data_IF_189444267091
#
_entry.id   IF_189444267091
#
_cell.length_a   1.000
_cell.length_b   1.000
_cell.length_c   1.000
_cell.angle_alpha   90.00
_cell.angle_beta   90.00
_cell.angle_gamma   90.00
#
_symmetry.space_group_name_H-M   'P 1'
#
loop_
_entity.id
_entity.type
_entity.pdbx_description
1 polymer ?
#
# COMPACT_ATOMS: atom_id res chain seq x y z
N UNK A 1 13.43 -56.34 33.19
CA UNK A 1 14.78 -56.47 33.29
C UNK A 1 14.99 -55.17 32.99
N UNK A 2 16.05 -54.46 33.75
CA UNK A 2 16.75 -53.38 33.15
C UNK A 2 18.25 -54.02 32.80
N UNK A 3 19.54 -53.00 32.83
CA UNK A 3 19.81 -51.46 32.90
C UNK A 3 19.53 -50.97 32.25
N UNK A 4 19.70 -49.11 32.19
CA UNK A 4 20.81 -48.43 32.58
C UNK A 4 22.11 -48.36 31.73
N UNK A 5 22.84 -47.55 31.32
CA UNK A 5 22.84 -45.72 31.37
C UNK A 5 23.26 -45.27 30.35
N UNK A 6 23.83 -44.05 30.32
CA UNK A 6 24.33 -42.91 31.44
C UNK A 6 24.41 -41.39 30.61
N UNK A 7 24.50 -40.98 31.66
CA UNK A 7 24.65 -39.18 31.44
C UNK A 7 25.83 -39.31 32.11
N UNK A 8 26.59 -37.48 32.32
CA UNK A 8 26.53 -36.30 31.03
C UNK A 8 27.97 -35.93 30.59
N UNK A 9 28.19 -35.32 29.71
CA UNK A 9 29.42 -34.56 29.33
C UNK A 9 28.96 -32.58 29.85
N UNK A 10 29.77 -31.85 30.29
CA UNK A 10 29.82 -30.59 30.87
C UNK A 10 31.16 -29.92 30.92
N UNK A 11 30.88 -28.32 30.15
CA UNK A 11 31.49 -27.47 30.08
C UNK A 11 33.33 -27.11 29.76
N UNK A 12 33.32 -26.46 29.10
CA UNK A 12 34.48 -25.18 29.16
C UNK A 12 34.78 -24.16 28.59
N UNK A 13 34.65 -23.51 29.42
CA UNK A 13 34.89 -21.74 29.24
C UNK A 13 36.13 -21.46 28.18
N UNK A 14 36.00 -20.66 27.20
CA UNK A 14 37.17 -19.41 27.16
C UNK A 14 36.35 -18.38 26.50
N UNK A 15 37.08 -17.25 26.84
CA UNK A 15 36.48 -15.72 26.63
C UNK A 15 37.54 -15.66 25.29
N UNK A 16 37.40 -14.88 23.99
CA UNK A 16 37.94 -14.13 23.24
C UNK A 16 37.51 -12.40 23.31
N UNK A 17 38.00 -11.91 23.76
CA UNK A 17 37.94 -10.20 24.18
C UNK A 17 38.30 -9.62 22.73
N UNK A 18 37.61 -8.62 22.10
CA UNK A 18 38.12 -7.86 21.24
C UNK A 18 37.93 -6.46 21.51
N UNK A 19 38.74 -5.77 22.31
CA UNK A 19 38.90 -4.60 22.89
C UNK A 19 38.88 -3.37 22.06
N UNK A 20 37.83 -2.83 21.34
CA UNK A 20 38.10 -1.90 19.98
C UNK A 20 38.54 -0.50 21.12
N UNK A 21 39.77 -0.02 20.65
CA UNK A 21 40.25 0.65 21.30
C UNK A 21 39.89 2.33 20.57
N UNK A 22 39.05 3.36 21.31
CA UNK A 22 39.18 4.55 20.98
C UNK A 22 40.16 5.20 21.48
N UNK A 23 40.66 5.40 19.88
CA UNK A 23 41.59 6.66 19.64
C UNK A 23 41.14 8.24 19.57
N UNK A 24 41.08 9.15 20.59
CA UNK A 24 41.12 10.31 20.52
C UNK A 24 42.18 11.15 20.30
N UNK A 25 42.02 11.54 18.41
CA UNK A 25 43.55 13.08 18.68
C UNK A 25 42.41 14.19 18.87
N UNK A 26 43.14 14.79 19.28
CA UNK A 26 42.96 16.38 19.74
C UNK A 26 44.35 16.99 19.38
N UNK A 27 43.92 17.46 18.18
CA UNK A 27 45.43 18.73 17.74
C UNK A 27 44.03 19.65 17.18
N UNK A 28 43.89 20.25 17.66
CA UNK A 28 43.75 21.91 17.44
C UNK A 28 45.00 22.78 17.21
N UNK A 29 45.16 23.34 15.63
CA UNK A 29 45.92 24.28 15.01
C UNK A 29 46.36 24.47 13.62
N UNK A 30 44.63 24.77 13.22
CA UNK A 30 44.93 25.55 11.56
C UNK A 30 43.73 26.61 11.23
N UNK A 31 43.67 27.59 12.36
CA UNK A 31 43.11 29.17 12.39
C UNK A 31 43.94 29.85 11.82
N UNK A 32 44.48 29.97 10.84
CA UNK A 32 45.26 31.37 10.34
C UNK A 32 45.01 31.60 8.58
N UNK A 33 44.68 32.42 8.12
CA UNK A 33 45.05 32.55 6.69
C UNK A 33 43.61 31.80 5.88
N UNK A 34 42.54 32.45 5.76
CA UNK A 34 42.12 33.30 4.39
C UNK A 34 40.92 33.97 4.54
N UNK A 35 41.13 35.34 4.57
CA UNK A 35 39.91 36.71 4.71
C UNK A 35 39.40 36.68 3.11
N UNK A 36 37.68 36.54 3.22
CA UNK A 36 37.30 36.69 2.00
C UNK A 36 35.85 36.82 2.57
N UNK A 37 35.21 38.17 2.56
CA UNK A 37 34.34 38.07 3.22
C UNK A 37 32.95 37.53 2.26
N UNK A 38 32.22 36.70 2.49
CA UNK A 38 31.36 36.15 1.61
C UNK A 38 29.87 36.76 1.20
N UNK A 39 28.89 37.28 0.38
CA UNK A 39 28.07 37.45 0.46
C UNK A 39 26.65 37.17 0.95
N UNK A 40 25.91 37.29 1.51
CA UNK A 40 24.36 37.17 2.24
C UNK A 40 23.81 38.60 2.37
N UNK A 41 22.35 38.34 2.40
CA UNK A 41 21.10 37.02 1.28
C UNK A 41 20.82 37.47 0.00
N UNK A 42 20.13 36.55 -0.35
CA UNK A 42 18.47 36.96 -0.66
C UNK A 42 17.75 35.91 -0.50
N UNK A 43 16.62 35.89 0.28
CA UNK A 43 15.59 35.05 0.59
C UNK A 43 14.70 34.90 -0.50
N UNK A 44 13.98 34.09 -0.95
CA UNK A 44 12.75 33.67 -1.47
C UNK A 44 13.12 31.88 -1.77
N UNK A 45 13.40 31.13 -0.91
CA UNK A 45 12.62 29.70 -1.19
C UNK A 45 12.05 28.97 -0.28
N UNK A 46 10.18 29.68 -0.58
CA UNK A 46 9.39 28.72 0.34
C UNK A 46 9.49 27.70 0.98
N UNK A 47 10.08 27.47 2.43
CA UNK A 47 9.83 26.29 3.05
C UNK A 47 8.06 25.69 3.09
N UNK A 48 8.04 24.93 1.50
CA UNK A 48 6.79 24.00 1.71
C UNK A 48 6.62 23.98 2.77
N UNK A 49 5.45 23.95 3.70
CA UNK A 49 5.39 23.65 5.09
C UNK A 49 4.48 22.27 4.69
N UNK A 50 5.76 21.51 5.17
CA UNK A 50 5.08 19.42 4.58
C UNK A 50 4.05 19.38 5.74
N UNK A 51 2.70 19.93 5.55
CA UNK A 51 1.74 19.23 6.17
C UNK A 51 1.82 17.45 6.13
N UNK A 52 2.33 17.54 7.27
CA UNK A 52 2.54 15.79 7.85
C UNK A 52 0.98 15.41 8.17
N UNK A 53 0.34 15.00 6.83
CA UNK A 53 -1.09 14.22 6.76
C UNK A 53 -1.94 13.50 7.71
N UNK A 54 -1.85 14.01 9.28
CA UNK A 54 -2.03 12.83 9.97
C UNK A 54 -3.82 11.92 10.07
N UNK A 55 -3.25 11.31 10.44
CA UNK A 55 -4.69 9.75 10.10
C UNK A 55 -5.71 10.57 10.98
N UNK A 56 -7.08 10.68 10.18
CA UNK A 56 -8.02 11.26 10.97
C UNK A 56 -8.71 10.10 12.09
N UNK A 57 -8.87 10.69 13.18
CA UNK A 57 -9.65 9.58 14.10
C UNK A 57 -10.23 8.70 13.60
N UNK A 58 -11.36 8.59 13.05
CA UNK A 58 -11.79 7.85 12.22
C UNK A 58 -11.53 6.30 11.30
N UNK A 59 -10.43 6.92 10.47
CA UNK A 59 -9.44 6.00 10.10
C UNK A 59 -8.60 5.23 11.70
N UNK A 60 -7.98 6.19 12.15
CA UNK A 60 -7.51 5.20 13.26
C UNK A 60 -8.14 4.17 14.06
N UNK A 61 -9.40 4.88 14.52
CA UNK A 61 -10.71 3.68 15.17
C UNK A 61 -10.91 2.34 13.97
N UNK A 62 -10.52 2.44 13.15
CA UNK A 62 -11.26 1.41 12.28
C UNK A 62 -10.22 0.32 12.38
N UNK A 63 -8.87 1.10 12.13
CA UNK A 63 -7.39 0.19 12.15
C UNK A 63 -7.35 -0.69 13.28
N UNK A 64 -7.01 0.24 14.77
CA UNK A 64 -7.03 -1.05 16.34
C UNK A 64 -8.43 -1.46 15.75
N UNK A 65 -9.92 -1.40 15.60
CA UNK A 65 -11.08 -2.12 15.54
C UNK A 65 -10.78 -3.76 14.59
N UNK A 66 -9.84 -3.15 13.89
CA UNK A 66 -9.77 -4.34 12.93
C UNK A 66 -7.92 -5.30 13.14
N UNK A 67 -7.29 -5.14 14.27
CA UNK A 67 -6.63 -5.73 15.16
C UNK A 67 -4.78 -4.89 14.20
N UNK A 68 -4.81 -4.01 13.86
CA UNK A 68 -4.35 -3.68 12.61
C UNK A 68 -3.21 -2.22 13.81
N UNK A 69 -2.06 -1.69 13.49
CA UNK A 69 -1.48 -0.60 14.19
C UNK A 69 -1.00 0.45 13.39
N UNK A 70 -1.18 -0.02 11.83
CA UNK A 70 -0.28 0.42 10.96
C UNK A 70 -1.52 0.79 9.49
N UNK A 71 -1.38 1.90 9.01
CA UNK A 71 -2.12 2.15 7.83
C UNK A 71 -1.59 3.51 7.15
N UNK A 72 -1.90 3.96 6.05
CA UNK A 72 -1.27 4.46 5.02
C UNK A 72 -2.49 5.20 3.76
N UNK A 73 -2.01 6.33 3.53
CA UNK A 73 -3.50 7.12 2.74
C UNK A 73 -2.60 6.36 1.57
N UNK A 74 -3.78 6.50 0.36
CA UNK A 74 -3.58 5.94 -0.57
C UNK A 74 -3.95 7.00 -1.30
N UNK A 75 -4.92 7.86 -1.82
CA UNK A 75 -5.06 8.87 -2.42
C UNK A 75 -6.09 9.52 -1.70
N UNK A 76 -6.76 11.16 -2.52
CA UNK A 76 -7.82 11.73 -2.43
C UNK A 76 -8.11 11.58 -3.77
N UNK A 77 -9.51 11.78 -3.87
CA UNK A 77 -9.83 11.63 -5.43
C UNK A 77 -11.59 12.68 -5.06
N UNK A 78 -11.90 13.09 -6.68
CA UNK A 78 -13.50 13.47 -6.76
C UNK A 78 -14.13 12.10 -6.52
N UNK A 79 -14.79 11.68 -6.58
CA UNK A 79 -16.29 10.72 -6.97
C UNK A 79 -16.50 10.85 -8.15
N UNK A 80 -16.37 10.55 -9.19
CA UNK A 80 -17.12 10.53 -10.79
C UNK A 80 -18.11 9.86 -11.07
N UNK A 81 -19.09 10.33 -11.56
CA UNK A 81 -20.43 9.51 -11.89
C UNK A 81 -19.82 8.23 -12.42
N UNK A 82 -18.34 8.12 -12.85
CA UNK A 82 -18.35 6.56 -13.75
C UNK A 82 -18.12 5.69 -12.40
N UNK A 83 -17.93 6.25 -10.88
CA UNK A 83 -17.55 5.58 -9.78
C UNK A 83 -18.72 5.02 -9.15
N UNK A 84 -19.80 6.18 -9.75
CA UNK A 84 -21.44 5.76 -8.56
C UNK A 84 -22.20 5.21 -9.59
N UNK A 85 -22.16 5.07 -11.44
CA UNK A 85 -22.57 4.14 -12.28
C UNK A 85 -22.88 2.86 -12.39
N UNK A 86 -24.22 2.22 -11.89
CA UNK A 86 -24.97 1.31 -11.96
C UNK A 86 -24.07 0.31 -13.04
N UNK A 87 -23.88 0.72 -14.39
CA UNK A 87 -23.28 -0.31 -15.38
C UNK A 87 -22.05 -0.23 -15.34
N UNK A 88 -21.09 0.90 -13.91
CA UNK A 88 -19.61 0.29 -14.01
C UNK A 88 -19.58 -0.65 -13.16
N UNK A 89 -20.10 0.02 -11.81
CA UNK A 89 -19.80 -1.29 -10.48
C UNK A 89 -18.24 -1.25 -10.19
N UNK A 90 -17.74 0.03 -10.16
CA UNK A 90 -16.41 -0.22 -9.69
C UNK A 90 -15.82 1.40 -9.22
N UNK A 91 -14.70 1.06 -8.15
CA UNK A 91 -13.90 2.77 -8.59
C UNK A 91 -12.78 2.51 -8.59
N UNK A 92 -12.66 3.70 -9.68
CA UNK A 92 -11.50 3.81 -10.20
C UNK A 92 -10.11 4.29 -9.61
N UNK A 93 -9.05 3.26 -9.58
CA UNK A 93 -7.47 3.93 -9.00
C UNK A 93 -6.70 4.05 -10.11
N UNK A 94 -6.21 5.37 -10.17
CA UNK A 94 -5.09 5.81 -10.95
C UNK A 94 -3.52 4.79 -11.01
N UNK A 95 -3.69 3.83 -12.42
CA UNK A 95 -2.03 3.41 -12.55
C UNK A 95 -0.87 3.81 -11.40
N UNK A 96 -0.38 4.97 -11.48
CA UNK A 96 0.65 5.52 -10.40
C UNK A 96 0.06 5.15 -9.30
N UNK A 97 -0.86 5.68 -8.68
CA UNK A 97 -1.76 5.71 -7.02
C UNK A 97 -1.28 3.76 -6.70
N UNK A 98 -1.80 2.79 -7.58
CA UNK A 98 -1.57 1.58 -7.50
C UNK A 98 -0.59 1.02 -7.52
N UNK A 99 0.56 1.31 -8.42
CA UNK A 99 1.98 1.61 -8.28
C UNK A 99 3.05 2.10 -7.63
N UNK A 100 2.27 3.16 -6.99
CA UNK A 100 3.37 3.84 -5.95
C UNK A 100 2.70 3.82 -4.51
N UNK A 101 1.34 3.49 -4.17
CA UNK A 101 1.36 3.74 -2.99
C UNK A 101 0.61 2.32 -2.61
N UNK A 102 0.02 1.63 -3.48
CA UNK A 102 -0.74 0.19 -2.83
C UNK A 102 0.25 -0.80 -3.64
N UNK A 103 0.76 -1.06 -4.68
CA UNK A 103 1.85 -2.23 -4.98
C UNK A 103 3.03 -2.57 -3.74
N UNK A 104 3.92 -1.47 -3.03
CA UNK A 104 4.77 -1.42 -1.91
C UNK A 104 4.32 -2.21 -0.83
N UNK A 105 3.07 -1.92 -0.54
CA UNK A 105 2.59 -2.83 0.62
C UNK A 105 1.41 -3.97 0.29
N UNK A 106 2.35 -4.18 -0.96
CA UNK A 106 1.49 -6.15 -1.38
C UNK A 106 2.65 -7.02 -1.40
N UNK A 107 2.67 -8.14 -0.67
CA UNK A 107 3.07 -9.86 -1.19
C UNK A 107 3.19 -10.01 -2.73
N UNK A 108 4.12 -10.91 -3.18
CA UNK A 108 4.31 -10.78 -4.31
C UNK A 108 3.47 -11.98 -5.12
N UNK A 109 2.58 -12.72 -4.08
CA UNK A 109 1.43 -13.48 -4.88
C UNK A 109 0.01 -12.74 -4.79
N UNK A 110 -0.24 -11.62 -4.20
CA UNK A 110 -1.02 -10.24 -3.97
C UNK A 110 -0.88 -9.71 -5.17
N UNK A 111 -0.17 -9.56 -5.65
CA UNK A 111 0.83 -8.51 -6.75
C UNK A 111 0.10 -9.64 -7.78
N UNK A 112 0.57 -10.45 -7.82
CA UNK A 112 -0.03 -11.44 -9.31
C UNK A 112 -1.42 -11.53 -9.29
N UNK A 113 -2.29 -12.23 -8.34
CA UNK A 113 -3.44 -12.01 -8.05
C UNK A 113 -3.89 -10.74 -8.34
N UNK A 114 -3.43 -9.43 -8.30
CA UNK A 114 -4.09 -8.10 -8.89
C UNK A 114 -3.68 -7.72 -9.96
N UNK A 115 -3.03 -8.50 -10.60
CA UNK A 115 -2.25 -8.31 -11.99
C UNK A 115 -1.58 -7.26 -12.09
N UNK A 116 -0.77 -6.91 -10.90
CA UNK A 116 -0.02 -5.32 -10.33
C UNK A 116 1.32 -5.90 -11.16
N UNK A 117 1.98 -6.56 -11.70
CA UNK A 117 2.94 -6.80 -11.67
C UNK A 117 4.04 -5.92 -13.14
N UNK A 118 5.29 -5.44 -12.75
CA UNK A 118 5.64 -4.35 -13.44
C UNK A 118 6.58 -4.60 -14.51
N UNK A 119 6.17 -4.28 -15.80
CA UNK A 119 7.11 -4.84 -16.77
C UNK A 119 8.49 -5.28 -16.61
N UNK A 120 9.43 -5.00 -15.82
CA UNK A 120 10.47 -5.67 -15.38
C UNK A 120 10.31 -7.07 -14.72
N UNK A 121 9.22 -7.51 -13.96
CA UNK A 121 9.38 -8.49 -12.91
C UNK A 121 8.99 -10.04 -14.15
N UNK A 122 9.32 -10.23 -15.38
CA UNK A 122 9.28 -10.73 -16.40
C UNK A 122 10.36 -11.88 -16.33
N UNK A 123 11.32 -11.60 -15.12
CA UNK A 123 12.69 -12.56 -15.05
C UNK A 123 12.24 -13.79 -13.92
N UNK A 124 12.43 -15.26 -14.79
CA UNK A 124 12.50 -15.98 -13.68
C UNK A 124 10.34 -16.34 -13.12
N UNK A 125 9.47 -16.80 -14.51
CA UNK A 125 8.73 -17.70 -14.51
C UNK A 125 8.54 -18.25 -15.84
N UNK A 126 9.14 -19.11 -16.48
CA UNK A 126 9.03 -19.71 -17.74
C UNK A 126 8.13 -20.91 -17.13
N UNK A 127 6.47 -20.04 -17.58
CA UNK A 127 5.37 -20.57 -17.69
C UNK A 127 5.09 -21.37 -18.93
N UNK A 128 5.48 -22.68 -19.52
CA UNK A 128 5.21 -22.99 -20.63
C UNK A 128 3.87 -22.55 -21.82
N UNK A 129 3.94 -21.66 -22.93
CA UNK A 129 2.85 -21.81 -23.71
C UNK A 129 3.30 -23.05 -24.49
N UNK A 130 3.24 -24.46 -24.53
CA UNK A 130 3.09 -25.22 -25.54
C UNK A 130 1.46 -25.58 -25.84
N UNK A 131 1.07 -24.85 -26.66
CA UNK A 131 -0.23 -25.71 -27.01
C UNK A 131 -0.30 -24.40 -28.64
N UNK A 132 -0.18 -24.91 -29.89
CA UNK A 132 -0.47 -24.74 -30.80
C UNK A 132 -1.61 -24.31 -31.30
N UNK A 133 -2.28 -24.15 -32.15
CA UNK A 133 -3.61 -23.84 -32.96
C UNK A 133 -3.92 -22.45 -33.53
N UNK A 134 -4.22 -23.43 -34.80
CA UNK A 134 -4.34 -22.39 -36.24
C UNK A 134 -5.47 -21.26 -35.84
N UNK A 135 -5.58 -20.25 -36.60
CA UNK A 135 -6.81 -19.18 -36.40
C UNK A 135 -8.00 -19.66 -37.03
N UNK A 136 -9.18 -19.84 -36.42
CA UNK A 136 -10.41 -19.72 -36.79
C UNK A 136 -11.36 -18.73 -36.30
N UNK A 137 -12.45 -17.95 -36.91
CA UNK A 137 -12.97 -16.99 -36.93
C UNK A 137 -14.59 -17.57 -36.42
N UNK A 138 -14.49 -17.03 -34.88
CA UNK A 138 -15.07 -17.69 -33.99
C UNK A 138 -15.65 -16.72 -32.30
N UNK A 139 -16.90 -16.26 -32.68
CA UNK A 139 -17.66 -15.32 -31.22
C UNK A 139 -16.81 -14.79 -30.04
N UNK A 140 -17.68 -13.58 -29.79
CA UNK A 140 -17.48 -12.66 -29.40
C UNK A 140 -17.23 -13.32 -28.01
N UNK A 141 -15.90 -13.61 -27.26
CA UNK A 141 -15.42 -14.54 -26.29
C UNK A 141 -16.09 -13.29 -25.13
N UNK A 142 -17.00 -14.04 -24.39
CA UNK A 142 -17.52 -13.56 -23.44
C UNK A 142 -16.05 -13.31 -21.97
N UNK A 143 -16.57 -12.22 -21.50
CA UNK A 143 -15.39 -11.70 -20.79
C UNK A 143 -14.54 -12.55 -19.96
N UNK A 144 -12.96 -12.87 -20.08
CA UNK A 144 -12.09 -13.65 -19.41
C UNK A 144 -12.65 -13.38 -17.71
N UNK A 145 -12.33 -14.50 -17.56
CA UNK A 145 -13.07 -14.81 -15.70
C UNK A 145 -11.97 -13.52 -15.06
N UNK A 146 -13.24 -12.26 -14.35
CA UNK A 146 -12.42 -11.08 -14.13
C UNK A 146 -11.82 -11.10 -12.74
N UNK A 147 -10.79 -12.25 -12.52
CA UNK A 147 -10.13 -12.04 -11.23
C UNK A 147 -9.55 -11.01 -10.94
N UNK A 148 -8.95 -11.28 -9.60
CA UNK A 148 -8.24 -9.85 -8.97
C UNK A 148 -8.06 -10.54 -7.12
N UNK A 149 -7.54 -10.18 -6.71
CA UNK A 149 -6.98 -10.10 -5.42
C UNK A 149 -8.49 -9.48 -4.53
N UNK A 150 -9.00 -10.37 -3.61
CA UNK A 150 -9.74 -10.25 -2.73
C UNK A 150 -9.66 -9.43 -1.69
N UNK A 151 -9.97 -8.50 -1.61
CA UNK A 151 -9.77 -7.49 -0.43
C UNK A 151 -10.86 -7.08 0.33
N UNK A 152 -10.66 -7.16 2.01
CA UNK A 152 -11.94 -6.04 2.50
C UNK A 152 -11.73 -4.86 2.21
N UNK A 153 -13.04 -4.26 1.95
CA UNK A 153 -13.25 -2.62 2.11
C UNK A 153 -14.36 -2.32 2.87
N UNK A 154 -13.60 -1.04 4.01
CA UNK A 154 -14.60 -1.06 4.74
C UNK A 154 -15.35 0.80 4.64
N UNK A 155 -16.48 1.01 5.00
CA UNK A 155 -16.67 2.30 4.63
C UNK A 155 -16.29 3.04 6.07
N UNK A 156 -16.54 4.62 6.22
CA UNK A 156 -16.23 5.59 6.98
C UNK A 156 -16.74 4.84 8.67
N UNK A 157 -18.05 4.05 8.46
CA UNK A 157 -18.95 3.99 9.08
C UNK A 157 -18.97 2.52 9.85
N UNK A 158 -17.78 1.78 9.21
CA UNK A 158 -17.28 0.76 9.95
C UNK A 158 -18.11 -0.61 9.07
N UNK A 159 -18.68 -0.36 7.99
CA UNK A 159 -19.77 -1.37 7.05
C UNK A 159 -18.49 -1.88 6.17
N UNK A 160 -18.19 -2.97 6.28
CA UNK A 160 -17.47 -4.01 5.23
C UNK A 160 -17.66 -4.91 4.54
N UNK A 161 -17.38 -4.82 3.04
CA UNK A 161 -17.56 -5.99 2.67
C UNK A 161 -15.88 -6.02 1.22
N UNK A 162 -16.17 -7.64 1.21
CA UNK A 162 -15.39 -8.31 -0.09
C UNK A 162 -15.53 -7.66 -1.38
N UNK A 163 -14.47 -7.15 -1.79
CA UNK A 163 -14.51 -6.95 -3.36
C UNK A 163 -13.09 -7.41 -3.65
N UNK A 164 -13.13 -7.06 -5.25
CA UNK A 164 -11.73 -7.59 -5.81
C UNK A 164 -11.25 -6.06 -6.35
N UNK A 165 -10.08 -6.36 -6.16
CA UNK A 165 -8.62 -5.65 -6.49
C UNK A 165 -8.28 -6.15 -7.64
N UNK A 166 -8.52 -5.38 -9.06
CA UNK A 166 -7.67 -5.76 -9.86
C UNK A 166 -7.14 -4.37 -10.99
N UNK A 167 -5.91 -4.63 -11.77
CA UNK A 167 -5.57 -4.24 -12.69
C UNK A 167 -6.35 -4.47 -14.27
N UNK A 168 -6.58 -3.33 -15.28
CA UNK A 168 -7.18 -4.00 -16.17
C UNK A 168 -6.38 -3.71 -17.32
N UNK A 169 -6.14 -4.64 -18.37
CA UNK A 169 -4.90 -4.82 -19.59
C UNK A 169 -5.49 -3.13 -20.42
N UNK A 170 -6.75 -2.78 -20.56
CA UNK A 170 -6.77 -1.75 -21.67
C UNK A 170 -6.33 -0.36 -21.16
N UNK A 171 -7.20 0.09 -19.70
CA UNK A 171 -6.76 1.22 -19.44
C UNK A 171 -5.54 1.25 -18.42
N UNK A 172 -4.70 0.40 -18.00
CA UNK A 172 -3.77 -0.01 -17.29
C UNK A 172 -4.25 0.85 -16.23
N UNK A 173 -5.47 1.49 -15.32
CA UNK A 173 -5.79 1.23 -14.19
C UNK A 173 -6.22 0.25 -13.49
N UNK A 174 -6.54 0.78 -12.06
CA UNK A 174 -6.58 -0.47 -10.92
C UNK A 174 -8.24 -0.43 -10.94
N UNK A 175 -9.04 -1.19 -10.54
CA UNK A 175 -10.51 -0.80 -9.75
C UNK A 175 -10.52 -1.90 -7.99
N UNK A 176 -11.22 -1.41 -7.53
CA UNK A 176 -12.17 -2.16 -6.50
C UNK A 176 -13.47 -2.49 -7.29
N UNK A 177 -13.82 -3.62 -7.56
CA UNK A 177 -14.80 -4.27 -8.73
C UNK A 177 -15.69 -5.61 -7.33
N UNK A 178 -17.22 -5.41 -7.48
CA UNK A 178 -17.49 -7.37 -7.43
C UNK A 178 -18.69 -6.71 -7.20
N UNK A 179 -19.86 -8.03 -6.40
CA UNK A 179 -21.08 -8.06 -6.48
C UNK A 179 -21.27 -7.06 -5.02
N UNK A 180 -20.79 -7.03 -4.11
CA UNK A 180 -21.22 -6.38 -3.25
C UNK A 180 -20.85 -4.44 -3.50
N UNK A 181 -20.23 -4.11 -4.34
CA UNK A 181 -19.91 -2.79 -4.82
C UNK A 181 -21.12 -1.94 -4.17
N UNK A 182 -21.94 -2.24 -5.14
CA UNK A 182 -23.52 -1.35 -4.97
C UNK A 182 -24.01 -1.07 -3.48
N UNK A 183 -23.76 -2.51 -2.99
CA UNK A 183 -23.81 -1.96 -1.21
C UNK A 183 -23.37 -1.27 -0.62
N UNK A 184 -21.96 -1.32 -0.84
CA UNK A 184 -20.80 -0.77 -0.35
C UNK A 184 -21.21 0.64 -0.90
N UNK A 185 -21.59 1.20 -2.42
CA UNK A 185 -22.10 2.27 -2.44
C UNK A 185 -23.07 2.83 -1.59
N UNK A 186 -24.15 1.89 -1.31
CA UNK A 186 -25.45 2.69 -0.55
C UNK A 186 -25.17 2.41 0.95
N UNK A 187 -24.00 2.17 1.48
CA UNK A 187 -23.64 1.88 2.81
C UNK A 187 -22.80 3.60 3.06
N UNK A 188 -21.90 3.30 2.06
CA UNK A 188 -20.59 4.79 2.45
C UNK A 188 -21.47 5.92 2.05
N UNK A 189 -23.04 6.46 1.51
CA UNK A 189 -23.43 7.43 1.70
C UNK A 189 -22.86 8.55 0.57
N UNK A 190 -22.02 7.99 -0.32
CA UNK A 190 -20.84 8.92 -1.36
C UNK A 190 -21.91 9.32 -2.32
N UNK A 191 -21.72 10.43 -2.40
CA UNK A 191 -22.02 11.15 -3.67
C UNK A 191 -21.22 11.36 -4.94
N UNK A 192 -21.60 11.73 -6.25
CA UNK A 192 -21.04 12.37 -7.27
C UNK A 192 -20.64 13.59 -6.76
N UNK A 193 -19.27 14.34 -6.60
CA UNK A 193 -18.73 15.52 -6.46
C UNK A 193 -18.58 15.73 -4.90
N UNK A 194 -18.22 14.48 -4.18
CA UNK A 194 -17.95 14.11 -3.11
C UNK A 194 -16.44 13.89 -2.96
N UNK A 195 -15.76 14.43 -2.57
CA UNK A 195 -13.97 14.42 -1.96
C UNK A 195 -14.07 13.57 -1.20
N UNK A 196 -13.11 11.67 -1.45
CA UNK A 196 -13.21 10.81 -0.72
C UNK A 196 -11.59 10.70 -0.36
N UNK A 197 -11.17 10.40 0.42
CA UNK A 197 -10.11 9.48 1.25
C UNK A 197 -10.14 8.26 0.86
N UNK A 198 -9.05 7.63 0.41
CA UNK A 198 -8.53 6.16 0.71
C UNK A 198 -7.46 5.33 0.82
N UNK A 199 -7.64 5.36 2.19
CA UNK A 199 -6.86 4.72 2.84
C UNK A 199 -6.47 3.03 3.09
N UNK A 200 -4.55 2.49 3.29
CA UNK A 200 -4.93 0.73 3.05
C UNK A 200 -4.28 1.00 4.41
N UNK A 201 -4.23 -0.66 5.03
CA UNK A 201 -3.84 -0.93 5.78
C UNK A 201 -3.63 -2.89 5.77
N UNK A 202 -2.88 -3.33 6.78
CA UNK A 202 -3.24 -4.49 7.17
C UNK A 202 -3.89 -5.18 8.33
N UNK A 203 -4.40 -5.94 8.28
CA UNK A 203 -5.57 -6.71 9.47
C UNK A 203 -4.53 -7.41 10.59
N UNK A 204 -5.50 -7.93 11.75
CA UNK A 204 -4.38 -9.00 12.68
C UNK A 204 -4.21 -9.99 11.86
N UNK A 205 -4.60 -10.36 10.86
CA UNK A 205 -4.24 -11.50 9.79
C UNK A 205 -2.95 -10.93 9.06
N UNK A 206 -2.73 -10.15 8.78
CA UNK A 206 -1.87 -9.80 7.56
C UNK A 206 -2.52 -9.73 6.68
N UNK A 207 -3.76 -9.36 6.23
CA UNK A 207 -4.32 -9.13 5.14
C UNK A 207 -4.95 -7.88 4.61
N UNK A 208 -4.25 -7.44 3.28
CA UNK A 208 -4.70 -6.46 2.75
C UNK A 208 -6.45 -5.74 2.86
N UNK A 209 -6.25 -4.51 3.84
CA UNK A 209 -7.77 -3.93 4.16
C UNK A 209 -7.64 -2.73 3.01
N UNK A 210 -8.56 -1.88 3.06
CA UNK A 210 -9.00 -1.03 2.34
C UNK A 210 -10.44 -0.24 3.22
N UNK A 211 -10.02 1.30 3.72
CA UNK A 211 -10.82 1.86 4.17
C UNK A 211 -11.38 3.59 3.17
N UNK A 212 -12.79 3.73 2.54
CA UNK A 212 -12.92 4.66 2.13
C UNK A 212 -14.13 5.03 2.68
N UNK A 213 -13.76 6.83 2.65
CA UNK A 213 -14.53 8.07 3.45
C UNK A 213 -15.29 9.09 2.53
N UNK A 214 -15.94 9.79 2.93
CA UNK A 214 -16.11 11.12 2.62
C UNK A 214 -14.74 12.06 3.32
N UNK A 215 -14.39 12.88 2.58
CA UNK A 215 -13.28 14.15 3.39
C UNK A 215 -14.34 14.82 4.04
N UNK A 216 -14.41 15.52 5.44
CA UNK A 216 -15.49 16.15 5.77
C UNK A 216 -14.32 17.41 6.19
N UNK A 217 -14.37 18.37 5.07
CA UNK A 217 -14.09 19.89 5.61
C UNK A 217 -14.59 20.31 6.42
N UNK A 218 -13.88 20.50 8.01
CA UNK A 218 -14.48 20.90 9.49
C UNK A 218 -14.27 22.82 9.09
N UNK A 219 -14.58 23.29 7.64
CA UNK A 219 -15.21 24.54 7.08
C UNK A 219 -16.41 25.06 7.31
N UNK A 220 -17.31 23.90 7.79
CA UNK A 220 -18.44 24.14 8.05
C UNK A 220 -18.62 25.17 9.49
N UNK A 221 -17.99 26.44 9.01
CA UNK A 221 -18.21 27.56 10.12
C UNK A 221 -20.17 27.28 10.72
N UNK A 222 -19.96 27.57 12.09
CA UNK A 222 -21.63 27.43 12.68
C UNK A 222 -21.68 29.12 12.79
#
# INVERSE_FOLDING_TARGET
MAPQSLLPFSFSLLPCATSAKIEILETLDLISNLSAPLPLPKQAAAADEIKVEEMPEWVAKLVVDKGAALAWKVMEKEIYASDVSNQQNRFLIRKQIAEDRIRPGMTGDEIAAANLMSGGDFTTSKRCRLSGGAGEIGERKEGREHGGLPVMVYTRYGWGCLLHLTRWDASKASVLKGGNYREFHRRSFLAAGDVVEMWAFRDGHGKLCFIIGNKIDLEISL
#
